data_IF_006783087218
#
_entry.id   IF_006783087218
#
_cell.length_a   1.000
_cell.length_b   1.000
_cell.length_c   1.000
_cell.angle_alpha   90.00
_cell.angle_beta   90.00
_cell.angle_gamma   90.00
#
_symmetry.space_group_name_H-M   'P 1'
#
loop_
_entity.id
_entity.type
_entity.pdbx_description
1 polymer ?
#
# COMPACT_ATOMS: atom_id res chain seq x y z
N UNK A 1 -15.10 31.32 -12.12
CA UNK A 1 -13.64 30.68 -12.78
C UNK A 1 -12.52 31.40 -11.92
N UNK A 2 -13.24 32.32 -11.88
CA UNK A 2 -12.11 34.04 -10.95
C UNK A 2 -11.39 33.20 -9.86
N UNK A 3 -12.56 32.80 -9.09
CA UNK A 3 -12.28 32.36 -7.50
C UNK A 3 -10.83 30.90 -7.70
N UNK A 4 -11.23 30.06 -8.32
CA UNK A 4 -10.16 29.29 -8.36
C UNK A 4 -8.74 28.93 -8.67
N UNK A 5 -9.23 30.44 -10.22
CA UNK A 5 -7.37 30.71 -10.06
C UNK A 5 -6.83 31.60 -8.77
N UNK A 6 -7.29 32.81 -8.32
CA UNK A 6 -7.26 32.93 -7.33
C UNK A 6 -7.03 31.90 -6.13
N UNK A 7 -7.38 31.27 -5.64
CA UNK A 7 -7.15 30.08 -4.74
C UNK A 7 -5.61 29.40 -4.86
N UNK A 8 -5.46 29.21 -6.36
CA UNK A 8 -4.53 28.49 -6.52
C UNK A 8 -2.87 29.30 -6.57
N UNK A 9 -3.45 30.36 -6.94
CA UNK A 9 -2.39 31.27 -6.78
C UNK A 9 -1.96 31.54 -5.20
N UNK A 10 -2.81 31.64 -4.75
CA UNK A 10 -2.43 31.78 -3.40
C UNK A 10 -2.03 30.63 -2.68
N UNK A 11 -2.15 29.38 -3.01
CA UNK A 11 -1.55 28.24 -2.60
C UNK A 11 -0.03 28.32 -3.04
N UNK A 12 -0.05 28.94 -4.08
CA UNK A 12 1.30 28.48 -5.18
C UNK A 12 2.16 29.58 -4.17
N UNK A 13 1.55 30.41 -3.90
CA UNK A 13 2.69 31.49 -3.16
C UNK A 13 3.20 30.91 -1.71
N UNK A 14 2.30 30.49 -0.80
CA UNK A 14 2.20 29.94 0.38
C UNK A 14 3.50 29.33 0.42
N UNK A 15 3.39 27.65 -0.90
CA UNK A 15 3.79 27.06 -0.81
C UNK A 15 6.00 27.40 -1.33
N UNK A 16 5.57 28.19 -2.27
CA UNK A 16 7.18 29.20 -2.55
C UNK A 16 7.85 29.97 -1.18
N UNK A 17 6.92 30.42 -0.47
CA UNK A 17 7.26 30.89 0.80
C UNK A 17 7.96 29.81 1.77
N UNK A 18 7.07 28.64 2.15
CA UNK A 18 7.80 27.03 2.63
C UNK A 18 8.91 27.04 2.08
N UNK A 19 9.27 27.07 1.12
CA UNK A 19 10.29 26.42 -0.06
C UNK A 19 11.22 27.21 0.07
N UNK A 20 11.45 28.89 0.34
CA UNK A 20 11.92 29.58 0.37
C UNK A 20 12.76 29.60 2.07
N UNK A 21 11.97 29.47 2.70
CA UNK A 21 12.55 29.41 4.36
C UNK A 21 13.41 28.52 4.45
N UNK A 22 13.26 27.37 4.16
CA UNK A 22 14.19 26.25 3.89
C UNK A 22 15.21 26.33 3.19
N UNK A 23 15.07 26.67 2.24
CA UNK A 23 16.56 27.00 1.51
C UNK A 23 17.66 28.27 2.33
N UNK A 24 17.05 29.23 2.74
CA UNK A 24 17.41 29.83 3.75
C UNK A 24 18.38 29.53 5.17
N UNK A 25 17.93 28.10 5.18
CA UNK A 25 18.23 27.46 6.24
C UNK A 25 17.32 27.64 7.53
N UNK A 26 16.50 28.80 7.31
CA UNK A 26 15.51 28.71 8.87
C UNK A 26 14.97 27.97 9.15
N UNK A 27 14.33 27.20 8.76
CA UNK A 27 13.65 26.12 9.27
C UNK A 27 14.33 24.90 8.41
N UNK A 28 14.84 23.73 9.13
CA UNK A 28 15.17 22.36 8.05
C UNK A 28 14.38 21.46 8.05
N UNK A 29 13.79 21.96 7.15
CA UNK A 29 12.65 20.78 6.96
C UNK A 29 13.67 19.64 6.14
N UNK A 30 13.69 18.14 6.13
CA UNK A 30 14.01 17.28 5.82
C UNK A 30 12.68 16.48 4.95
N UNK A 31 12.15 17.07 3.87
CA UNK A 31 11.04 16.83 3.09
C UNK A 31 11.51 15.18 3.08
N UNK A 32 12.79 15.08 2.44
CA UNK A 32 13.18 13.62 2.21
C UNK A 32 12.34 12.52 3.50
N UNK A 33 12.43 13.05 4.69
CA UNK A 33 11.55 11.80 5.95
C UNK A 33 10.49 12.09 5.94
N UNK A 34 9.76 13.59 5.35
CA UNK A 34 8.10 14.07 5.48
C UNK A 34 7.34 13.31 4.94
N UNK A 35 7.96 12.95 3.57
CA UNK A 35 6.97 12.58 2.80
C UNK A 35 5.92 11.45 2.70
N UNK A 36 6.54 10.33 3.36
CA UNK A 36 5.60 9.21 3.56
C UNK A 36 4.28 9.11 4.42
N UNK A 37 4.52 10.55 4.86
CA UNK A 37 3.49 10.62 6.32
C UNK A 37 2.43 11.66 5.25
N UNK A 38 2.52 11.86 4.24
CA UNK A 38 1.57 12.93 3.38
C UNK A 38 0.80 11.60 2.43
N UNK A 39 1.49 10.50 2.52
CA UNK A 39 1.36 9.45 1.53
C UNK A 39 0.46 8.67 2.61
N UNK A 40 0.67 8.39 4.01
CA UNK A 40 -0.13 7.88 4.98
C UNK A 40 -1.56 8.74 5.15
N UNK A 41 -1.95 10.05 5.18
CA UNK A 41 -2.47 10.64 5.98
C UNK A 41 -3.66 10.85 4.61
N UNK A 42 -3.05 10.43 3.00
CA UNK A 42 -3.97 10.75 2.01
C UNK A 42 -5.02 9.29 1.69
N UNK A 43 -3.75 8.00 2.62
CA UNK A 43 -4.38 6.96 2.77
C UNK A 43 -5.76 6.24 3.67
N UNK A 44 -5.55 7.52 4.93
CA UNK A 44 -6.28 7.50 6.51
C UNK A 44 -7.74 8.09 5.50
N UNK A 45 -7.18 9.18 5.05
CA UNK A 45 -8.31 10.17 4.61
C UNK A 45 -9.09 10.13 3.55
N UNK A 46 -9.30 8.51 2.74
CA UNK A 46 -10.02 7.82 1.61
C UNK A 46 -10.64 6.92 2.68
N UNK A 47 -10.00 6.21 3.30
CA UNK A 47 -10.34 5.13 4.72
C UNK A 47 -11.43 5.50 5.82
N UNK A 48 -11.10 7.22 5.88
CA UNK A 48 -12.19 7.98 6.62
C UNK A 48 -13.43 8.11 6.00
N UNK A 49 -13.32 8.92 4.53
CA UNK A 49 -14.28 9.13 3.65
C UNK A 49 -15.13 8.19 3.48
N UNK A 50 -14.55 6.82 3.67
CA UNK A 50 -15.57 5.40 3.86
C UNK A 50 -16.45 5.46 5.18
N UNK A 51 -15.46 5.49 6.10
CA UNK A 51 -16.11 5.30 7.34
C UNK A 51 -17.43 6.73 7.71
N UNK A 52 -17.22 7.56 7.21
CA UNK A 52 -18.26 9.01 7.06
C UNK A 52 -19.37 8.69 5.87
N UNK A 53 -19.58 7.99 5.06
CA UNK A 53 -20.45 7.71 4.08
C UNK A 53 -20.16 6.26 3.45
N UNK A 54 -20.69 5.40 3.50
CA UNK A 54 -20.81 3.80 3.18
C UNK A 54 -20.47 3.45 1.18
N UNK A 55 -21.15 5.09 1.00
CA UNK A 55 -21.08 5.40 -0.49
C UNK A 55 -19.79 5.22 -1.35
N UNK A 56 -18.71 5.55 -0.43
CA UNK A 56 -17.07 5.91 -0.67
C UNK A 56 -16.55 4.42 -0.65
N UNK A 57 -17.18 3.03 -0.57
CA UNK A 57 -16.63 1.62 -0.36
C UNK A 57 -15.32 1.45 -1.73
N UNK A 58 -15.56 2.16 -2.52
CA UNK A 58 -14.38 1.95 -3.41
C UNK A 58 -12.86 2.66 -3.14
N UNK A 59 -13.35 4.04 -2.32
CA UNK A 59 -12.15 4.38 -1.77
C UNK A 59 -11.08 3.29 -0.75
N UNK A 60 -11.74 2.57 -0.34
CA UNK A 60 -11.01 1.41 0.42
C UNK A 60 -10.30 0.79 0.11
N UNK A 61 -10.07 0.68 -1.25
CA UNK A 61 -8.83 0.22 -2.55
C UNK A 61 -7.68 1.13 -2.28
N UNK A 62 -7.67 2.55 -2.95
CA UNK A 62 -6.60 3.36 -2.45
C UNK A 62 -6.22 3.50 -1.50
N UNK A 63 -7.09 3.84 -0.09
CA UNK A 63 -7.12 4.08 0.85
C UNK A 63 -6.27 2.93 1.37
N UNK A 64 -6.34 1.43 1.20
CA UNK A 64 -5.57 0.48 2.31
C UNK A 64 -3.91 0.72 1.35
N UNK A 65 -3.94 0.67 0.05
CA UNK A 65 -2.87 0.61 -0.75
C UNK A 65 -1.75 2.47 -0.23
N UNK A 66 -2.47 3.36 -0.20
CA UNK A 66 -1.59 4.67 0.29
C UNK A 66 -1.22 4.04 1.60
N UNK A 67 -1.90 3.43 2.35
CA UNK A 67 -2.12 3.88 3.83
C UNK A 67 -0.54 2.62 3.83
N UNK A 68 -0.68 1.04 3.35
CA UNK A 68 0.41 0.43 3.23
C UNK A 68 1.89 0.65 2.78
N UNK A 69 1.74 1.41 1.44
CA UNK A 69 2.81 2.06 0.83
C UNK A 69 3.68 3.28 1.86
N UNK A 70 2.72 3.72 2.17
CA UNK A 70 3.10 5.22 3.36
C UNK A 70 3.72 4.54 4.76
N UNK A 71 3.38 3.68 5.16
CA UNK A 71 4.04 2.57 6.52
C UNK A 71 5.33 2.21 5.73
N UNK A 72 5.31 1.34 4.40
CA UNK A 72 6.52 0.79 3.59
C UNK A 72 7.44 2.04 3.17
N UNK A 73 7.12 2.95 3.26
CA UNK A 73 8.29 4.10 2.46
C UNK A 73 8.39 4.94 3.82
N UNK A 74 7.74 5.15 5.03
CA UNK A 74 8.15 5.61 6.29
C UNK A 74 9.36 4.70 6.94
N UNK A 75 8.97 3.42 6.75
CA UNK A 75 10.04 2.36 7.52
C UNK A 75 10.98 2.64 6.38
N UNK A 76 11.56 2.47 5.20
CA UNK A 76 12.23 2.56 4.76
C UNK A 76 13.45 4.23 4.30
N UNK A 77 12.62 5.14 4.95
CA UNK A 77 13.32 5.80 5.21
C UNK A 77 13.73 6.31 6.87
N UNK A 78 13.30 5.39 7.47
CA UNK A 78 14.16 5.21 8.95
C UNK A 78 15.57 4.38 9.12
N UNK A 79 15.41 2.98 8.41
CA UNK A 79 16.15 2.11 8.46
C UNK A 79 17.09 1.71 7.28
N UNK A 80 16.64 2.96 5.85
CA UNK A 80 17.25 2.63 5.36
C UNK A 80 16.68 2.28 3.43
N UNK A 81 17.17 2.89 2.37
CA UNK A 81 16.35 2.51 1.27
C UNK A 81 16.87 1.10 0.81
N UNK A 82 18.17 0.65 1.47
CA UNK A 82 18.67 -0.76 0.67
C UNK A 82 17.44 -1.73 1.24
N UNK A 83 16.46 -1.82 2.41
CA UNK A 83 15.90 -2.93 2.44
C UNK A 83 14.24 -2.79 1.58
N UNK A 84 14.74 -1.75 0.51
CA UNK A 84 13.56 -2.30 -0.45
C UNK A 84 13.77 -3.26 -1.37
N UNK A 85 14.72 -4.04 -1.40
CA UNK A 85 15.47 -5.17 -2.20
C UNK A 85 14.79 -6.29 -1.07
N UNK A 86 14.26 -6.00 0.30
CA UNK A 86 13.71 -7.47 0.97
C UNK A 86 11.94 -7.10 0.76
N UNK A 87 11.54 -5.35 0.59
CA UNK A 87 10.25 -4.91 0.88
C UNK A 87 9.39 -5.03 -0.02
N UNK A 88 9.93 -4.95 -1.20
CA UNK A 88 9.07 -4.93 -2.46
C UNK A 88 7.66 -5.64 -2.62
N UNK A 89 7.82 -7.40 -1.77
CA UNK A 89 6.63 -7.70 -2.14
C UNK A 89 5.35 -7.08 -1.44
N UNK A 90 5.27 -6.11 -0.47
CA UNK A 90 5.07 -5.24 0.22
C UNK A 90 3.68 -4.60 -0.93
N UNK A 91 4.75 -4.18 -1.88
CA UNK A 91 3.87 -3.36 -2.89
C UNK A 91 2.82 -4.35 -3.71
N UNK A 92 2.83 -5.85 -3.20
CA UNK A 92 1.70 -6.66 -3.99
C UNK A 92 0.50 -6.80 -2.55
N UNK A 93 0.83 -6.58 -1.16
CA UNK A 93 0.31 -6.67 -0.65
C UNK A 93 -0.80 -5.68 -0.45
N UNK A 94 0.09 -4.67 -0.89
CA UNK A 94 -0.95 -3.28 -0.79
C UNK A 94 -2.54 -3.43 -1.76
N UNK A 95 -2.83 -3.79 -2.63
CA UNK A 95 -3.75 -4.06 -3.98
C UNK A 95 -4.28 -5.36 -3.36
N UNK A 96 -3.34 -6.45 -3.17
CA UNK A 96 -3.71 -7.60 -2.09
C UNK A 96 -5.24 -7.49 -1.10
N UNK A 97 -4.78 -6.96 -0.34
CA UNK A 97 -5.32 -6.41 1.13
C UNK A 97 -6.39 -5.73 0.83
N UNK A 98 -6.38 -4.78 -0.49
CA UNK A 98 -7.34 -3.62 -0.58
C UNK A 98 -8.42 -4.36 -1.26
N UNK A 99 -8.06 -5.67 -1.83
CA UNK A 99 -9.20 -6.44 -2.61
C UNK A 99 -9.89 -7.01 -1.69
N UNK A 100 -9.19 -7.71 -0.68
CA UNK A 100 -9.73 -7.84 0.54
C UNK A 100 -10.64 -7.38 1.51
N UNK A 101 -10.39 -6.55 1.72
CA UNK A 101 -11.25 -5.82 2.53
C UNK A 101 -12.57 -5.30 1.69
N UNK A 102 -12.16 -4.80 0.28
CA UNK A 102 -13.55 -4.77 -0.07
C UNK A 102 -14.46 -5.58 -0.58
N UNK A 103 -13.92 -7.27 -0.39
CA UNK A 103 -14.72 -7.52 -0.72
C UNK A 103 -15.49 -8.20 0.93
N UNK A 104 -14.66 -8.51 1.95
CA UNK A 104 -15.48 -8.11 3.47
C UNK A 104 -16.30 -7.00 3.41
N UNK A 105 -16.33 -6.06 3.01
CA UNK A 105 -17.30 -4.89 2.85
C UNK A 105 -18.16 -4.58 2.46
N UNK A 106 -18.33 -5.24 1.36
CA UNK A 106 -19.40 -5.54 0.22
C UNK A 106 -20.21 -6.33 -0.31
N UNK A 107 -19.48 -7.24 0.19
CA UNK A 107 -20.05 -8.39 -0.02
C UNK A 107 -20.01 -8.94 -1.64
N UNK A 108 -18.98 -8.22 -2.48
CA UNK A 108 -18.75 -8.12 -3.94
C UNK A 108 -18.23 -10.17 -3.93
N UNK A 109 -19.20 -9.99 -5.49
CA UNK A 109 -18.77 -11.43 -6.03
C UNK A 109 -17.38 -11.75 -6.50
N UNK A 110 -17.63 -13.31 -5.95
CA UNK A 110 -16.48 -14.03 -5.74
C UNK A 110 -15.19 -13.75 -7.01
N UNK A 111 -15.07 -13.22 -7.46
CA UNK A 111 -14.65 -13.13 -8.55
C UNK A 111 -13.46 -12.32 -8.09
N UNK A 112 -13.60 -10.67 -7.36
CA UNK A 112 -12.88 -9.87 -7.05
C UNK A 112 -11.59 -10.63 -5.96
N UNK A 113 -12.38 -11.90 -5.33
CA UNK A 113 -11.49 -12.55 -3.87
C UNK A 113 -10.27 -13.26 -4.26
N UNK A 114 -10.52 -13.86 -5.89
CA UNK A 114 -9.31 -14.78 -6.55
C UNK A 114 -7.71 -13.80 -6.36
N UNK A 115 -8.34 -12.64 -7.06
CA UNK A 115 -6.18 -11.32 -7.43
C UNK A 115 -6.55 -11.14 -5.91
N UNK A 116 -7.06 -10.90 -4.76
CA UNK A 116 -6.97 -10.68 -3.55
C UNK A 116 -6.15 -11.43 -2.68
N UNK A 117 -6.62 -12.70 -3.02
CA UNK A 117 -6.03 -13.87 -2.11
C UNK A 117 -4.43 -13.77 -2.63
N UNK A 118 -4.22 -14.07 -4.01
CA UNK A 118 -3.30 -13.99 -5.06
C UNK A 118 -2.54 -13.29 -4.89
N UNK A 119 -2.72 -12.36 -5.15
CA UNK A 119 -1.86 -10.78 -4.77
C UNK A 119 -1.68 -10.96 -2.67
N UNK A 120 -1.89 -11.53 -2.25
CA UNK A 120 -1.77 -11.38 -0.69
C UNK A 120 -0.69 -12.60 -0.54
N UNK A 121 -1.50 -13.64 -1.29
CA UNK A 121 -0.06 -14.83 -0.85
C UNK A 121 0.68 -14.65 -1.38
N UNK A 122 1.07 -14.41 -2.67
CA UNK A 122 2.55 -13.70 -3.49
C UNK A 122 3.13 -13.25 -2.57
N UNK A 123 2.62 -11.68 -2.16
CA UNK A 123 3.51 -11.37 -1.48
C UNK A 123 3.67 -12.03 -0.12
N UNK A 124 3.18 -12.62 0.75
CA UNK A 124 3.89 -13.37 1.79
C UNK A 124 4.78 -14.33 1.28
N UNK A 125 5.03 -14.85 -0.15
CA UNK A 125 5.58 -16.10 -0.62
C UNK A 125 6.83 -15.05 -0.75
N UNK A 126 6.73 -14.30 -1.20
CA UNK A 126 8.06 -13.39 -1.70
C UNK A 126 9.03 -12.81 -0.39
N UNK A 127 8.20 -12.36 0.48
CA UNK A 127 8.87 -12.06 1.71
C UNK A 127 9.40 -13.19 2.58
N UNK A 128 8.96 -14.75 2.72
CA UNK A 128 9.26 -15.75 3.17
C UNK A 128 10.36 -15.97 2.55
N UNK A 129 10.84 -16.02 1.29
CA UNK A 129 12.00 -16.43 0.81
C UNK A 129 13.05 -15.70 1.68
N UNK A 130 13.05 -14.64 2.30
CA UNK A 130 14.75 -13.92 2.66
C UNK A 130 14.75 -14.38 3.91
N UNK A 131 13.53 -15.42 4.80
CA UNK A 131 13.79 -15.71 6.05
C UNK A 131 14.57 -16.78 5.69
N UNK A 132 15.76 -17.18 6.50
CA UNK A 132 16.84 -18.55 6.09
C UNK A 132 16.20 -19.86 6.75
N UNK A 133 15.73 -19.55 7.50
CA UNK A 133 14.48 -20.93 8.23
C UNK A 133 13.10 -21.60 6.86
N UNK A 134 13.11 -20.62 5.90
CA UNK A 134 11.81 -20.56 5.15
C UNK A 134 12.46 -20.71 3.79
N UNK A 135 14.01 -21.10 3.27
CA UNK A 135 14.33 -21.16 2.32
C UNK A 135 13.26 -22.44 1.32
N UNK A 136 13.16 -23.47 2.16
CA UNK A 136 12.68 -24.36 1.46
C UNK A 136 11.19 -24.43 1.59
N UNK A 137 10.48 -23.41 1.89
CA UNK A 137 9.09 -23.12 2.11
C UNK A 137 8.36 -23.72 0.56
N UNK A 138 8.78 -23.26 -0.48
CA UNK A 138 7.98 -23.65 -2.20
C UNK A 138 8.05 -25.50 -2.26
N UNK A 139 8.89 -25.81 -1.39
CA UNK A 139 8.49 -27.26 -1.34
C UNK A 139 7.27 -27.92 -0.68
N UNK A 140 7.06 -27.08 -0.08
CA UNK A 140 5.61 -27.18 0.57
C UNK A 140 4.38 -27.00 -0.49
N UNK A 141 4.80 -25.93 -1.39
CA UNK A 141 3.91 -25.81 -2.48
C UNK A 141 3.90 -27.06 -3.33
N UNK A 142 4.81 -27.36 -3.55
CA UNK A 142 5.01 -28.37 -4.54
C UNK A 142 4.13 -29.57 -3.93
N UNK A 143 4.75 -30.10 -2.89
CA UNK A 143 4.08 -30.66 -2.42
C UNK A 143 2.91 -31.16 -2.09
N UNK A 144 2.02 -29.76 -1.99
CA UNK A 144 0.52 -29.36 -1.81
C UNK A 144 0.19 -29.49 -3.44
N UNK A 145 0.46 -29.36 -4.41
CA UNK A 145 0.16 -28.97 -5.59
C UNK A 145 0.13 -30.50 -6.39
N UNK A 146 1.51 -31.27 -6.34
CA UNK A 146 0.94 -32.68 -6.37
C UNK A 146 -0.09 -33.44 -5.76
N UNK A 147 -0.23 -33.47 -4.51
CA UNK A 147 -1.34 -34.07 -3.96
C UNK A 147 -2.75 -33.60 -3.93
N UNK A 148 -3.01 -32.18 -4.63
CA UNK A 148 -4.44 -31.71 -5.32
C UNK A 148 -4.37 -32.43 -6.47
N UNK A 149 -3.25 -32.44 -7.45
CA UNK A 149 -3.52 -33.24 -8.59
C UNK A 149 -3.83 -34.92 -8.27
N UNK A 150 -3.27 -35.41 -7.56
CA UNK A 150 -3.78 -36.90 -7.06
C UNK A 150 -4.84 -37.04 -6.56
N UNK A 151 -5.34 -35.83 -5.99
CA UNK A 151 -6.81 -35.67 -5.60
C UNK A 151 -7.71 -35.61 -6.23
N UNK A 152 -7.46 -34.92 -7.42
CA UNK A 152 -8.49 -34.99 -8.69
C UNK A 152 -8.90 -36.18 -9.51
N UNK A 153 -8.19 -36.88 -9.34
CA UNK A 153 -8.19 -38.13 -10.04
C UNK A 153 -8.83 -39.42 -8.76
N UNK A 154 -10.30 -38.91 -9.20
CA UNK A 154 -11.71 -39.69 -8.66
C UNK A 154 -13.14 -39.35 -9.05
N UNK A 155 -12.87 -39.22 -10.35
CA UNK A 155 -14.11 -39.61 -11.20
C UNK A 155 -14.02 -39.90 -12.27
#
# INVERSE_FOLDING_TARGET
METRQKSLGVILIFLGIIFLLENLNIITFNFLTIWPVFVILGGIGFILAYMLNRRYISFIMPGTILTIYGVLFMYCNVYGWELMQFLWPIFLLGPGLGFFLLYVLRDYDREMLIPGITLTVLSFLFLFRYIEYLKYWPVLLIIGGIVLIFWQKKE
#
